data_IF_590551972711
#
_entry.id   IF_590551972711
#
_cell.length_a   1.000
_cell.length_b   1.000
_cell.length_c   1.000
_cell.angle_alpha   90.00
_cell.angle_beta   90.00
_cell.angle_gamma   90.00
#
_symmetry.space_group_name_H-M   'P 1'
#
loop_
_entity.id
_entity.type
_entity.pdbx_description
1 polymer ?
#
# COMPACT_ATOMS: atom_id res chain seq x y z
N UNK A 1 -18.10 -26.79 -11.43
CA UNK A 1 -16.52 -26.89 -12.06
C UNK A 1 -16.36 -25.20 -11.68
N UNK A 2 -15.38 -24.42 -11.18
CA UNK A 2 -14.27 -23.64 -11.64
C UNK A 2 -13.70 -23.38 -13.34
N UNK A 3 -13.00 -22.93 -14.02
CA UNK A 3 -11.91 -22.92 -15.11
C UNK A 3 -11.20 -22.54 -14.13
N UNK A 4 -10.17 -23.12 -14.17
CA UNK A 4 -9.03 -23.19 -13.56
C UNK A 4 -8.13 -22.43 -14.94
N UNK A 5 -7.79 -21.14 -14.48
CA UNK A 5 -7.74 -20.58 -15.79
C UNK A 5 -5.98 -20.39 -15.34
N UNK A 6 -5.12 -21.44 -15.73
CA UNK A 6 -3.49 -22.03 -15.98
C UNK A 6 -3.33 -20.71 -16.82
N UNK A 7 -1.95 -19.46 -16.11
CA UNK A 7 -1.39 -18.81 -16.75
C UNK A 7 -0.26 -18.23 -16.75
N UNK A 8 0.65 -18.02 -17.33
CA UNK A 8 2.16 -17.40 -17.64
C UNK A 8 2.64 -16.21 -18.04
N UNK A 9 3.53 -15.37 -17.06
CA UNK A 9 4.11 -13.95 -17.66
C UNK A 9 5.42 -14.36 -18.31
N UNK A 10 5.88 -14.14 -19.09
CA UNK A 10 7.31 -13.93 -19.81
C UNK A 10 7.37 -12.21 -20.43
N UNK A 11 9.00 -12.02 -19.63
CA UNK A 11 9.43 -10.39 -19.37
C UNK A 11 10.49 -11.12 -20.15
N UNK A 12 10.75 -11.05 -21.95
CA UNK A 12 11.84 -10.75 -22.45
C UNK A 12 12.15 -9.35 -23.84
N UNK A 13 13.32 -9.64 -23.66
CA UNK A 13 13.82 -8.56 -24.84
C UNK A 13 12.83 -7.31 -24.98
N UNK A 14 12.87 -7.18 -23.64
CA UNK A 14 11.89 -5.13 -23.55
C UNK A 14 10.21 -5.15 -23.48
N UNK A 15 9.96 -6.83 -24.16
CA UNK A 15 8.59 -7.09 -24.33
C UNK A 15 8.26 -7.66 -22.92
N UNK A 16 6.67 -7.92 -22.56
CA UNK A 16 5.66 -8.43 -21.78
C UNK A 16 4.53 -9.57 -22.53
N UNK A 17 4.80 -10.75 -22.06
CA UNK A 17 3.82 -11.75 -22.94
C UNK A 17 3.24 -12.72 -21.91
N UNK A 18 1.83 -12.59 -22.13
CA UNK A 18 0.98 -13.40 -21.34
C UNK A 18 0.38 -14.72 -22.39
N UNK A 19 0.95 -15.74 -21.43
CA UNK A 19 0.73 -17.29 -21.81
C UNK A 19 -0.97 -17.29 -21.23
N UNK A 20 -1.46 -17.60 -21.13
CA UNK A 20 -3.18 -18.59 -20.79
C UNK A 20 -3.93 -19.30 -21.55
N UNK A 21 -4.29 -20.11 -20.77
CA UNK A 21 -4.62 -21.60 -20.63
C UNK A 21 -6.45 -21.26 -20.37
N UNK A 22 -7.46 -21.92 -21.33
CA UNK A 22 -8.57 -21.34 -21.40
C UNK A 22 -9.56 -23.17 -21.59
N UNK A 23 -9.82 -23.30 -20.84
CA UNK A 23 -10.88 -24.97 -20.80
C UNK A 23 -12.39 -24.46 -20.76
N UNK A 24 -12.87 -25.39 -21.37
CA UNK A 24 -14.56 -25.82 -21.81
C UNK A 24 -14.61 -27.00 -21.61
N UNK A 25 -16.03 -27.50 -21.91
CA UNK A 25 -16.60 -28.72 -22.08
C UNK A 25 -16.74 -29.11 -24.08
N UNK A 26 -15.37 -28.34 -24.60
CA UNK A 26 -15.32 -28.71 -25.86
C UNK A 26 -13.97 -28.87 -26.16
N UNK A 27 -13.23 -28.14 -25.08
CA UNK A 27 -11.45 -28.56 -25.22
C UNK A 27 -11.09 -27.22 -24.42
N UNK A 28 -9.63 -27.52 -25.00
CA UNK A 28 -8.21 -26.92 -24.42
C UNK A 28 -7.87 -25.78 -25.39
N UNK A 29 -8.12 -24.28 -25.27
CA UNK A 29 -7.40 -23.57 -26.16
C UNK A 29 -6.36 -22.64 -25.34
N UNK A 30 -5.47 -22.43 -25.87
CA UNK A 30 -3.91 -22.09 -25.45
C UNK A 30 -3.52 -20.62 -26.14
N UNK A 31 -3.83 -19.53 -25.81
CA UNK A 31 -3.66 -18.22 -26.50
C UNK A 31 -2.44 -17.54 -25.44
N UNK A 32 -1.63 -17.05 -26.73
CA UNK A 32 -0.22 -15.83 -26.40
C UNK A 32 -0.71 -14.40 -26.61
N UNK A 33 -0.95 -13.48 -25.82
CA UNK A 33 -1.33 -12.25 -25.67
C UNK A 33 0.64 -11.13 -25.94
N UNK A 34 0.81 -10.40 -26.41
CA UNK A 34 1.45 -9.36 -25.93
C UNK A 34 0.99 -8.12 -25.27
N UNK A 35 1.74 -7.86 -23.94
CA UNK A 35 1.03 -7.06 -23.22
C UNK A 35 1.73 -5.69 -22.98
N UNK A 36 1.71 -4.76 -24.36
CA UNK A 36 2.03 -3.24 -24.60
C UNK A 36 1.87 -2.02 -24.17
N UNK A 37 0.43 -1.97 -23.82
CA UNK A 37 0.33 -0.66 -23.18
C UNK A 37 0.56 -1.21 -21.51
N UNK A 38 0.09 -2.42 -21.49
CA UNK A 38 0.69 -2.72 -19.91
C UNK A 38 2.34 -2.33 -19.73
N UNK A 39 3.12 -3.07 -20.35
CA UNK A 39 4.63 -2.70 -20.29
C UNK A 39 5.00 -1.33 -20.15
N UNK A 40 4.13 -0.57 -20.94
CA UNK A 40 4.71 1.06 -20.86
C UNK A 40 3.78 1.86 -19.80
N UNK A 41 3.04 0.94 -19.07
CA UNK A 41 2.31 1.44 -17.63
C UNK A 41 2.78 0.84 -16.66
N UNK A 42 3.62 -0.32 -16.11
CA UNK A 42 4.54 -0.69 -15.34
C UNK A 42 5.97 0.13 -15.67
N UNK A 43 6.61 0.50 -16.92
CA UNK A 43 7.55 1.38 -16.65
C UNK A 43 7.11 2.22 -16.08
N UNK A 44 6.01 3.10 -16.86
CA UNK A 44 5.62 4.55 -15.77
C UNK A 44 4.93 4.39 -14.33
N UNK A 45 5.00 3.47 -13.94
CA UNK A 45 4.65 3.64 -12.35
C UNK A 45 6.38 3.60 -11.61
N UNK A 46 7.44 2.20 -12.53
CA UNK A 46 8.42 2.00 -12.06
C UNK A 46 9.49 3.20 -11.99
N UNK A 47 8.93 4.38 -12.93
CA UNK A 47 9.55 5.45 -13.02
C UNK A 47 9.17 6.48 -12.11
N UNK A 48 7.89 6.29 -12.09
CA UNK A 48 7.35 7.57 -10.64
C UNK A 48 8.08 7.22 -8.94
N UNK A 49 7.84 5.54 -8.92
CA UNK A 49 8.44 4.93 -7.44
C UNK A 49 10.17 5.70 -7.51
N UNK A 50 11.05 5.02 -8.24
CA UNK A 50 12.64 5.26 -8.47
C UNK A 50 12.58 7.31 -8.76
N UNK A 51 11.55 8.05 -8.82
CA UNK A 51 11.73 9.43 -8.80
C UNK A 51 11.09 10.01 -7.10
N UNK A 52 10.01 9.19 -6.53
CA UNK A 52 9.94 9.41 -5.41
C UNK A 52 10.78 8.78 -4.06
N UNK A 53 11.51 7.96 -4.66
CA UNK A 53 12.54 7.27 -3.28
C UNK A 53 13.72 8.17 -3.68
N UNK A 54 14.14 8.71 -4.79
CA UNK A 54 14.63 10.13 -4.88
C UNK A 54 14.62 11.34 -3.57
N UNK A 55 13.48 11.93 -4.47
CA UNK A 55 12.41 12.90 -3.65
C UNK A 55 12.43 12.65 -2.42
N UNK A 56 12.32 11.36 -1.64
CA UNK A 56 12.22 11.41 -0.10
C UNK A 56 13.32 11.33 0.52
N UNK A 57 14.53 10.52 -0.02
CA UNK A 57 16.12 10.09 -0.06
C UNK A 57 16.27 11.51 0.54
N UNK A 58 16.17 12.57 -0.43
CA UNK A 58 16.75 13.93 -0.78
C UNK A 58 16.39 15.34 0.57
N UNK A 59 15.11 14.56 1.32
CA UNK A 59 14.67 14.99 2.17
C UNK A 59 15.15 14.23 3.57
N UNK A 60 15.91 13.24 3.41
CA UNK A 60 16.16 12.09 4.89
C UNK A 60 15.71 11.47 4.96
N UNK A 61 13.99 11.17 4.41
CA UNK A 61 12.75 10.49 5.07
C UNK A 61 13.35 8.77 4.20
N UNK A 62 13.65 7.66 5.16
CA UNK A 62 14.01 6.39 5.15
C UNK A 62 12.95 5.53 3.95
N UNK A 63 13.96 5.43 2.35
CA UNK A 63 12.70 4.88 1.57
C UNK A 63 12.55 3.13 1.62
N UNK A 64 13.77 3.07 2.40
CA UNK A 64 13.48 1.11 2.49
C UNK A 64 12.13 0.46 3.19
N UNK A 65 11.74 0.02 2.59
CA UNK A 65 10.27 -0.38 3.56
C UNK A 65 9.15 0.96 3.13
N UNK A 66 9.55 1.89 2.51
CA UNK A 66 8.03 2.94 2.27
C UNK A 66 7.06 2.18 1.38
N UNK A 67 6.08 1.92 1.37
CA UNK A 67 4.92 1.27 1.11
C UNK A 67 4.10 2.75 0.38
N UNK A 68 3.31 3.65 1.10
CA UNK A 68 3.01 4.60 0.51
C UNK A 68 2.79 6.03 1.17
N UNK A 69 2.45 6.99 0.51
CA UNK A 69 2.56 8.41 1.31
C UNK A 69 1.50 9.02 0.78
N UNK A 70 0.86 9.89 1.79
CA UNK A 70 -0.28 10.59 1.70
C UNK A 70 0.24 12.11 1.87
N UNK A 71 0.32 12.83 0.90
CA UNK A 71 1.01 14.16 0.99
C UNK A 71 0.27 15.33 0.31
N UNK A 72 0.96 15.89 -0.75
CA UNK A 72 0.39 17.31 -2.15
C UNK A 72 -0.45 16.44 -2.47
N UNK A 73 -0.53 15.34 -3.43
CA UNK A 73 -1.45 14.81 -4.46
C UNK A 73 -2.71 14.84 -4.08
N UNK A 74 -3.84 15.30 -4.17
CA UNK A 74 -5.28 14.84 -3.87
C UNK A 74 -6.25 15.18 -5.42
N UNK A 75 -7.27 14.85 -5.48
CA UNK A 75 -8.74 14.94 -5.97
C UNK A 75 -9.90 14.80 -5.69
N UNK A 76 -10.60 15.53 -5.99
CA UNK A 76 -12.00 15.48 -5.43
C UNK A 76 -12.45 15.07 -3.65
N UNK A 77 -12.84 14.11 -3.45
CA UNK A 77 -12.83 13.40 -2.29
C UNK A 77 -10.73 12.50 -1.86
N UNK A 78 -10.46 12.25 -2.70
CA UNK A 78 -9.31 11.11 -2.93
C UNK A 78 -7.76 12.15 -2.39
N UNK A 79 -7.65 11.77 -1.10
CA UNK A 79 -6.32 12.07 -1.27
C UNK A 79 -5.03 10.49 -1.89
N UNK A 80 -4.00 11.54 -2.20
CA UNK A 80 -3.60 10.35 -3.19
C UNK A 80 -2.14 9.80 -3.24
N UNK A 81 -2.31 8.48 -3.22
CA UNK A 81 -1.12 7.95 -2.75
C UNK A 81 -0.19 8.35 -3.67
N UNK A 82 1.42 8.86 -3.51
CA UNK A 82 2.41 9.33 -4.21
C UNK A 82 3.27 8.20 -5.05
N UNK A 83 2.95 7.17 -4.39
CA UNK A 83 3.45 5.88 -5.12
C UNK A 83 2.26 5.28 -6.04
N UNK A 84 1.03 5.91 -5.90
CA UNK A 84 0.10 5.59 -6.78
C UNK A 84 -0.79 4.30 -6.88
N UNK A 85 -0.65 3.78 -5.88
CA UNK A 85 -1.01 2.32 -5.48
C UNK A 85 -2.24 2.32 -4.12
N UNK A 86 -2.19 3.07 -2.94
CA UNK A 86 -3.05 3.38 -1.89
C UNK A 86 -3.39 4.43 -1.73
N UNK A 87 -4.81 5.19 -2.31
CA UNK A 87 -5.54 6.43 -2.15
C UNK A 87 -6.15 6.24 -0.85
N UNK A 88 -6.26 7.11 -0.46
CA UNK A 88 -7.61 7.38 0.76
C UNK A 88 -8.85 8.41 0.47
N UNK A 89 -9.90 7.88 1.25
CA UNK A 89 -10.72 8.63 1.27
C UNK A 89 -10.98 9.69 2.12
N UNK A 90 -11.28 10.86 1.61
CA UNK A 90 -11.28 12.14 2.55
C UNK A 90 -13.07 13.05 2.52
N UNK A 91 -13.35 13.09 3.70
CA UNK A 91 -14.57 13.77 4.10
C UNK A 91 -14.86 15.01 4.70
N UNK A 92 -15.49 15.82 3.89
CA UNK A 92 -15.86 16.94 4.65
C UNK A 92 -14.72 17.87 5.42
N UNK A 93 -13.45 17.78 4.45
CA UNK A 93 -12.33 18.37 4.85
C UNK A 93 -11.69 19.48 4.11
N UNK A 94 -11.10 20.30 4.35
CA UNK A 94 -10.15 21.81 3.71
C UNK A 94 -8.85 21.07 2.96
N UNK A 95 -8.49 21.03 1.91
CA UNK A 95 -7.07 20.43 1.37
C UNK A 95 -6.53 21.62 1.57
N UNK A 96 -5.14 21.50 2.67
CA UNK A 96 -3.88 22.59 2.61
C UNK A 96 -2.44 21.48 1.95
N UNK A 97 -2.05 22.72 2.03
CA UNK A 97 -0.25 21.91 2.14
C UNK A 97 -0.13 20.84 2.51
N UNK A 98 0.72 19.95 1.96
CA UNK A 98 0.99 18.50 2.43
C UNK A 98 -0.29 17.77 3.27
N UNK A 99 -1.13 18.16 3.02
CA UNK A 99 -2.46 17.29 3.53
C UNK A 99 -4.09 17.91 3.52
N UNK A 100 -4.62 17.69 4.90
CA UNK A 100 -5.86 18.38 4.69
C UNK A 100 -6.50 18.66 6.54
N UNK A 101 -7.10 19.97 6.31
CA UNK A 101 -7.57 20.47 7.70
C UNK A 101 -9.00 20.03 7.85
N UNK A 102 -9.33 18.80 9.08
CA UNK A 102 -10.85 18.15 9.46
C UNK A 102 -11.17 19.45 10.52
N UNK A 103 -12.22 19.77 10.19
CA UNK A 103 -13.11 21.14 10.61
C UNK A 103 -14.22 20.05 11.52
N UNK A 104 -15.01 19.71 10.53
CA UNK A 104 -15.90 19.28 11.38
C UNK A 104 -16.47 18.13 12.10
N UNK A 105 -17.61 17.88 13.02
CA UNK A 105 -17.87 16.76 13.83
C UNK A 105 -17.85 15.30 13.06
N UNK A 106 -18.19 15.38 11.62
CA UNK A 106 -18.12 14.16 10.67
C UNK A 106 -17.17 14.02 9.55
N UNK A 107 -15.81 15.17 9.71
CA UNK A 107 -14.50 15.35 9.13
C UNK A 107 -13.77 14.56 9.22
N UNK A 108 -12.70 13.81 8.05
CA UNK A 108 -11.92 12.39 8.45
C UNK A 108 -10.97 12.17 7.08
N UNK A 109 -10.39 11.13 7.54
CA UNK A 109 -9.78 10.58 6.54
C UNK A 109 -9.64 9.15 6.77
N UNK A 110 -9.94 7.99 5.20
CA UNK A 110 -10.52 6.91 5.75
C UNK A 110 -9.33 6.14 4.63
N UNK A 111 -8.41 5.02 5.16
CA UNK A 111 -7.43 4.57 4.19
C UNK A 111 -7.34 3.37 4.58
N UNK A 112 -8.31 2.24 3.79
CA UNK A 112 -8.21 0.81 3.53
C UNK A 112 -6.45 0.31 3.14
N UNK A 113 -5.94 -0.37 3.56
CA UNK A 113 -4.76 -0.94 3.13
C UNK A 113 -4.67 -2.31 2.67
N UNK A 114 -5.24 -3.35 3.39
CA UNK A 114 -6.11 -4.15 3.56
C UNK A 114 -7.54 -4.87 3.05
N UNK A 115 -7.35 -5.07 2.17
CA UNK A 115 -9.36 -5.52 2.38
C UNK A 115 -9.77 -6.70 1.70
N UNK A 116 -10.83 -7.60 2.01
CA UNK A 116 -11.69 -8.66 2.29
C UNK A 116 -12.26 -8.68 0.14
N UNK A 117 -12.40 -7.33 -0.59
CA UNK A 117 -12.66 -7.78 -1.56
C UNK A 117 -12.54 -8.14 -2.89
N UNK A 118 -12.95 -9.10 -3.66
CA UNK A 118 -12.37 -10.24 -4.64
C UNK A 118 -11.46 -9.23 -5.83
N UNK A 119 -11.86 -7.56 -5.74
CA UNK A 119 -10.89 -6.95 -6.40
C UNK A 119 -9.54 -6.55 -5.58
N UNK A 120 -9.03 -7.77 -6.15
CA UNK A 120 -7.39 -7.74 -6.25
C UNK A 120 -6.37 -6.51 -5.78
N UNK A 121 -6.46 -6.03 -4.19
CA UNK A 121 -5.37 -5.19 -3.63
C UNK A 121 -5.20 -5.60 -2.42
N UNK A 122 -4.32 -6.65 -2.30
CA UNK A 122 -3.24 -6.78 -0.91
C UNK A 122 -1.59 -6.93 -1.18
N UNK A 123 -2.20 -4.98 -0.69
CA UNK A 123 -0.68 -4.46 0.02
C UNK A 123 -0.79 -5.51 1.24
N UNK A 124 -0.54 -6.60 1.23
CA UNK A 124 -0.28 -7.66 2.84
C UNK A 124 0.90 -7.04 3.80
N UNK A 125 0.42 -6.09 4.45
CA UNK A 125 1.11 -5.89 5.25
C UNK A 125 1.27 -7.08 6.60
N UNK A 126 2.51 -7.05 6.77
CA UNK A 126 2.70 -8.17 7.45
C UNK A 126 2.40 -7.45 8.71
N UNK A 127 2.31 -8.35 9.89
CA UNK A 127 2.41 -8.49 11.04
C UNK A 127 3.40 -7.14 11.93
N UNK A 128 4.20 -6.57 10.69
CA UNK A 128 5.25 -5.45 11.06
C UNK A 128 4.61 -4.38 10.16
N UNK A 129 4.50 -3.07 10.79
CA UNK A 129 4.24 -1.89 9.85
C UNK A 129 4.87 -0.86 10.82
N UNK A 130 4.70 0.04 10.41
CA UNK A 130 5.26 1.42 10.56
C UNK A 130 4.11 2.53 10.00
N UNK A 131 3.06 3.40 11.19
CA UNK A 131 2.34 4.36 10.47
C UNK A 131 2.93 5.17 11.02
N UNK A 132 3.25 6.87 10.18
CA UNK A 132 3.50 7.77 10.70
C UNK A 132 3.10 9.27 10.37
N UNK A 133 2.77 10.16 10.98
CA UNK A 133 2.00 11.43 10.37
C UNK A 133 2.45 12.70 11.55
N UNK A 134 2.62 13.78 10.71
CA UNK A 134 2.28 15.32 11.28
C UNK A 134 0.90 15.38 11.82
N UNK A 135 0.70 15.96 12.67
CA UNK A 135 -0.56 16.49 13.18
C UNK A 135 -0.45 17.59 13.77
N UNK A 136 -1.49 18.59 13.69
CA UNK A 136 -1.66 20.05 14.51
C UNK A 136 -2.83 19.92 15.12
N UNK A 137 -3.37 20.10 16.07
CA UNK A 137 -4.53 19.85 17.25
C UNK A 137 -5.10 21.60 17.17
N UNK A 138 -5.97 22.33 16.36
CA UNK A 138 -6.49 23.58 16.57
C UNK A 138 -6.93 24.23 17.81
N UNK A 139 -7.60 23.57 18.24
CA UNK A 139 -8.25 23.61 19.89
C UNK A 139 -8.45 22.59 20.54
N UNK A 140 -8.54 22.53 21.63
CA UNK A 140 -9.27 21.65 22.73
C UNK A 140 -10.16 21.12 22.54
N UNK A 141 -10.94 19.98 22.40
CA UNK A 141 -11.91 19.24 22.06
C UNK A 141 -12.84 19.10 23.34
N UNK A 142 -14.18 19.10 23.16
CA UNK A 142 -15.23 19.53 23.99
C UNK A 142 -15.57 17.65 24.80
N UNK A 143 -14.58 16.14 24.25
CA UNK A 143 -15.09 15.51 25.11
C UNK A 143 -13.34 14.57 24.55
N UNK A 144 -12.97 13.52 24.99
CA UNK A 144 -12.13 12.43 24.80
C UNK A 144 -12.66 12.16 23.02
N UNK A 145 -11.36 13.13 22.63
CA UNK A 145 -11.63 13.06 20.46
C UNK A 145 -10.93 11.86 20.02
N UNK A 146 -10.98 10.66 18.82
CA UNK A 146 -9.51 10.59 18.02
C UNK A 146 -9.15 11.66 17.45
N UNK A 147 -7.72 10.99 17.14
CA UNK A 147 -6.84 11.56 16.51
C UNK A 147 -6.20 10.61 15.07
N UNK A 148 -5.93 9.46 15.53
CA UNK A 148 -5.00 8.44 14.82
C UNK A 148 -5.36 7.14 15.19
N UNK A 149 -6.45 6.15 14.32
CA UNK A 149 -6.54 5.24 14.68
C UNK A 149 -5.86 4.02 13.27
N UNK A 150 -6.09 2.85 13.94
CA UNK A 150 -5.30 1.39 13.51
C UNK A 150 -7.15 0.64 13.41
N UNK A 151 -7.79 -0.04 12.55
CA UNK A 151 -8.71 -1.38 12.45
C UNK A 151 -7.55 -2.24 12.11
N UNK A 152 -7.01 -3.26 12.90
CA UNK A 152 -6.37 -4.03 12.54
C UNK A 152 -7.48 -5.70 12.40
N UNK A 153 -7.17 -6.98 11.62
CA UNK A 153 -8.01 -8.36 12.34
C UNK A 153 -8.85 -8.50 11.00
N UNK A 154 -10.10 -9.36 11.56
CA UNK A 154 -10.86 -8.90 10.38
C UNK A 154 -12.22 -8.79 10.13
N UNK A 155 -13.35 -8.94 9.35
CA UNK A 155 -14.54 -7.98 9.31
C UNK A 155 -15.61 -7.55 10.26
N UNK A 156 -15.46 -6.20 10.39
CA UNK A 156 -15.95 -5.40 11.03
C UNK A 156 -15.27 -5.27 13.01
N UNK A 157 -14.00 -5.90 12.77
CA UNK A 157 -13.01 -5.43 13.98
C UNK A 157 -13.24 -4.03 14.39
N UNK A 158 -13.50 -3.60 15.76
CA UNK A 158 -13.07 -2.11 16.14
C UNK A 158 -11.37 -1.53 16.27
N UNK A 159 -11.24 -0.58 16.27
CA UNK A 159 -9.94 -0.08 16.52
C UNK A 159 -8.92 -0.64 17.45
N UNK A 160 -7.69 -1.42 16.93
CA UNK A 160 -7.08 -1.92 17.69
C UNK A 160 -6.05 -1.83 18.41
N UNK A 161 -5.67 -0.53 17.80
CA UNK A 161 -4.66 0.47 18.20
C UNK A 161 -5.19 1.72 18.14
N UNK A 162 -4.57 2.86 18.86
CA UNK A 162 -4.93 3.90 18.49
C UNK A 162 -4.32 5.37 19.33
N UNK A 163 -4.64 7.05 18.90
CA UNK A 163 -4.42 7.84 19.96
C UNK A 163 -5.95 9.00 20.05
N UNK A 164 -6.10 9.28 21.19
CA UNK A 164 -7.19 10.06 21.13
C UNK A 164 -6.33 11.12 22.09
N UNK A 165 -7.19 12.21 22.14
CA UNK A 165 -6.85 13.73 22.82
C UNK A 165 -7.88 13.98 23.34
N UNK A 166 -7.86 14.82 24.45
CA UNK A 166 -8.58 15.35 25.45
C UNK A 166 -8.79 16.96 26.07
N UNK A 167 -9.57 17.20 26.32
CA UNK A 167 -9.99 18.50 26.83
C UNK A 167 -9.10 19.44 27.76
N UNK A 168 -8.65 18.36 28.92
CA UNK A 168 -7.69 18.98 29.46
C UNK A 168 -5.97 18.14 29.40
N UNK A 169 -5.91 18.53 27.82
CA UNK A 169 -4.55 18.29 27.28
C UNK A 169 -4.12 17.37 27.83
N UNK A 170 -4.64 16.48 27.60
CA UNK A 170 -3.68 14.91 27.52
C UNK A 170 -3.88 14.08 26.48
N UNK A 171 -2.69 13.15 26.18
CA UNK A 171 -2.96 12.36 25.18
C UNK A 171 -3.40 11.19 25.86
N UNK A 172 -4.01 10.25 25.06
CA UNK A 172 -4.75 9.06 25.62
C UNK A 172 -4.16 7.87 24.62
N UNK A 173 -3.60 6.94 24.95
CA UNK A 173 -3.02 5.92 24.19
C UNK A 173 -4.19 4.78 24.62
N UNK A 174 -4.67 3.95 23.13
CA UNK A 174 -5.68 3.19 23.33
C UNK A 174 -5.24 1.86 22.52
N UNK A 175 -5.53 0.82 22.95
CA UNK A 175 -5.25 -0.99 22.70
C UNK A 175 -6.16 -1.85 22.85
N UNK A 176 -6.91 -1.96 21.70
CA UNK A 176 -8.23 -2.82 22.22
C UNK A 176 -8.87 -1.40 23.00
N UNK A 177 -9.68 -2.38 24.43
CA UNK A 177 -10.61 -1.55 25.10
C UNK A 177 -9.75 -0.75 26.13
N UNK A 178 -8.37 -0.77 25.89
CA UNK A 178 -7.53 -0.50 27.01
C UNK A 178 -6.73 0.92 26.64
N UNK A 179 -7.24 1.61 27.77
CA UNK A 179 -7.17 3.31 27.34
C UNK A 179 -6.06 3.49 28.62
N UNK A 180 -5.43 4.59 28.26
CA UNK A 180 -4.37 4.96 29.25
C UNK A 180 -4.14 6.65 29.12
N UNK A 181 -3.90 7.31 29.99
CA UNK A 181 -3.67 8.39 30.06
C UNK A 181 -1.78 8.65 29.60
N UNK A 182 -1.29 9.34 28.96
CA UNK A 182 -0.06 8.87 28.36
C UNK A 182 1.01 10.19 27.80
N UNK A 183 0.65 11.59 29.05
CA UNK A 183 1.64 12.80 29.01
C UNK A 183 0.22 13.84 28.54
N UNK A 184 1.23 14.88 28.05
CA UNK A 184 0.22 15.95 27.60
C UNK A 184 0.68 16.65 26.11
N UNK A 185 -0.16 17.25 25.81
CA UNK A 185 -0.50 18.29 24.16
C UNK A 185 -0.29 20.20 24.14
N UNK A 186 -0.44 20.53 23.50
CA UNK A 186 -0.68 21.92 23.27
C UNK A 186 -1.08 22.33 21.97
N UNK A 187 -2.12 23.47 22.09
CA UNK A 187 -2.80 23.69 20.64
C UNK A 187 -2.27 24.08 19.78
N UNK A 188 -2.25 24.11 18.37
CA UNK A 188 -1.49 25.01 17.53
C UNK A 188 -0.27 24.44 17.20
N UNK A 189 0.87 23.71 18.45
CA UNK A 189 1.52 22.90 17.98
C UNK A 189 2.05 21.79 16.66
N UNK A 190 2.45 21.34 15.85
CA UNK A 190 2.66 20.57 15.11
C UNK A 190 3.58 19.10 16.04
N UNK A 191 2.88 18.08 16.08
CA UNK A 191 3.39 16.65 16.69
C UNK A 191 4.01 15.94 15.71
N UNK A 192 4.56 14.87 15.67
CA UNK A 192 4.63 14.01 14.97
C UNK A 192 3.91 12.36 15.61
N UNK A 193 3.55 11.93 15.23
CA UNK A 193 2.54 10.66 15.67
C UNK A 193 2.77 9.39 15.02
N UNK A 194 3.09 8.62 15.65
CA UNK A 194 3.25 7.19 14.76
C UNK A 194 2.65 5.96 15.60
N UNK A 195 2.11 4.99 14.61
CA UNK A 195 1.59 3.83 15.23
C UNK A 195 2.19 3.13 14.66
N UNK A 196 3.06 1.78 15.40
CA UNK A 196 3.21 0.67 15.22
C UNK A 196 3.30 -0.79 15.39
N UNK A 197 3.50 -1.40 14.29
CA UNK A 197 3.25 -3.17 15.16
C UNK A 197 4.09 -3.61 14.68
N UNK A 198 5.03 -4.71 15.54
CA UNK A 198 5.52 -5.55 15.45
C UNK A 198 5.11 -6.99 16.30
N UNK A 199 5.07 -7.80 15.56
CA UNK A 199 4.22 -9.24 15.51
C UNK A 199 2.84 -9.08 16.09
N UNK A 200 2.61 -9.44 16.90
CA UNK A 200 1.30 -8.63 18.39
C UNK A 200 1.34 -7.33 19.24
N UNK A 201 2.52 -6.98 19.09
CA UNK A 201 3.10 -5.84 19.89
C UNK A 201 2.51 -4.49 19.27
N UNK A 202 1.67 -4.00 19.83
CA UNK A 202 1.03 -2.71 19.10
C UNK A 202 1.49 -1.50 20.20
N UNK A 203 2.33 -0.46 19.40
CA UNK A 203 3.05 0.83 20.36
C UNK A 203 2.54 2.34 19.63
N UNK A 204 2.52 3.04 20.26
CA UNK A 204 2.53 4.47 19.58
C UNK A 204 3.54 5.60 20.36
N UNK A 205 3.71 6.54 19.81
CA UNK A 205 4.67 7.41 19.68
C UNK A 205 4.31 8.68 19.51
N UNK A 206 4.48 9.44 19.85
CA UNK A 206 4.79 11.24 19.94
C UNK A 206 6.35 11.60 19.79
N UNK A 207 6.39 12.26 18.39
CA UNK A 207 7.85 12.83 18.64
C UNK A 207 9.31 11.51 18.46
N UNK A 208 9.07 10.35 18.46
CA UNK A 208 9.48 9.46 18.31
C UNK A 208 9.93 9.30 19.87
N UNK A 209 9.06 9.63 20.91
CA UNK A 209 8.92 9.39 22.55
C UNK A 209 7.74 8.02 22.43
N UNK A 210 8.30 6.79 23.25
CA UNK A 210 6.96 6.15 23.35
C UNK A 210 5.98 6.77 24.17
N UNK A 211 4.98 6.64 24.04
CA UNK A 211 3.30 6.63 25.21
C UNK A 211 2.45 5.63 25.81
N UNK A 212 3.35 4.10 25.26
CA UNK A 212 2.61 3.02 25.39
C UNK A 212 3.17 1.85 24.27
N UNK A 213 2.92 1.10 24.93
CA UNK A 213 3.13 -0.26 24.01
C UNK A 213 2.15 -1.40 25.12
N UNK A 214 1.55 -2.26 24.05
CA UNK A 214 0.79 -3.56 24.34
C UNK A 214 0.53 -4.39 23.70
N UNK A 215 0.16 -5.80 23.65
CA UNK A 215 0.15 -6.83 22.62
C UNK A 215 -1.49 -6.45 22.23
N UNK A 216 -1.73 -7.03 21.67
CA UNK A 216 -3.37 -6.99 20.83
C UNK A 216 -3.01 -8.04 20.19
N UNK A 217 -4.57 -8.63 20.62
CA UNK A 217 -5.29 -9.97 19.86
C UNK A 217 -5.53 -9.97 18.30
N UNK A 218 -4.56 -10.32 18.19
CA UNK A 218 -4.52 -10.76 16.57
C UNK A 218 -5.01 -12.47 16.16
N UNK A 219 -5.97 -12.89 15.38
CA UNK A 219 -6.38 -14.32 15.41
C UNK A 219 -5.68 -15.02 14.49
N UNK A 220 -4.11 -15.00 14.93
CA UNK A 220 -3.54 -16.35 13.64
C UNK A 220 -2.21 -16.04 13.32
N UNK A 221 -1.85 -16.86 12.78
CA UNK A 221 -0.05 -16.94 12.22
C UNK A 221 -0.46 -16.32 10.72
N UNK A 222 -1.47 -15.64 10.03
CA UNK A 222 -1.88 -15.76 8.77
C UNK A 222 -1.99 -13.76 9.08
N UNK A 223 -0.99 -13.02 7.84
CA UNK A 223 -0.78 -11.86 7.38
C UNK A 223 -2.53 -11.30 7.61
N UNK A 224 -2.47 -9.75 8.48
CA UNK A 224 -3.86 -9.46 8.50
C UNK A 224 -4.79 -9.27 7.27
N UNK A 225 -6.13 -10.16 7.38
CA UNK A 225 -6.94 -9.81 6.43
C UNK A 225 -7.55 -8.98 6.04
N UNK A 226 -7.79 -7.75 7.57
CA UNK A 226 -8.07 -6.69 7.11
C UNK A 226 -6.98 -5.69 7.97
N UNK A 227 -6.52 -4.29 7.14
CA UNK A 227 -5.73 -3.69 7.61
C UNK A 227 -6.16 -2.18 7.16
N UNK A 228 -6.69 -1.16 7.89
CA UNK A 228 -6.69 0.55 7.59
C UNK A 228 -6.66 1.35 9.06
N UNK A 229 -6.52 2.94 7.91
CA UNK A 229 -6.20 3.57 9.36
C UNK A 229 -7.42 4.57 9.11
N UNK A 230 -7.44 5.40 9.83
CA UNK A 230 -8.05 7.07 10.00
C UNK A 230 -7.65 7.77 10.87
N UNK A 231 -8.34 8.81 10.20
CA UNK A 231 -7.66 10.23 10.94
C UNK A 231 -9.17 11.39 11.36
N UNK A 232 -9.39 11.73 12.54
CA UNK A 232 -10.38 12.72 12.68
C UNK A 232 -11.56 11.84 13.15
N UNK A 233 -12.78 11.74 12.56
CA UNK A 233 -13.84 10.84 12.76
C UNK A 233 -13.39 9.22 12.76
N UNK A 234 -12.76 9.02 13.46
CA UNK A 234 -12.74 7.18 13.44
C UNK A 234 -13.64 6.63 14.44
N UNK A 235 -14.81 6.59 14.01
CA UNK A 235 -15.90 5.87 15.17
C UNK A 235 -16.95 6.98 15.48
N UNK A 236 -16.43 8.15 16.60
CA UNK A 236 -16.29 8.93 16.95
C UNK A 236 -16.50 10.15 16.25
N UNK A 237 -16.99 11.04 16.96
CA UNK A 237 -16.70 12.64 15.88
C UNK A 237 -15.45 13.45 16.37
N UNK A 238 -15.41 13.86 15.45
CA UNK A 238 -14.02 15.29 15.23
C UNK A 238 -13.44 16.23 15.72
N UNK A 239 -12.91 16.77 16.36
CA UNK A 239 -12.72 18.09 16.59
C UNK A 239 -11.50 18.58 15.85
N UNK A 240 -11.54 19.92 16.02
CA UNK A 240 -10.38 20.51 14.85
C UNK A 240 -9.23 20.54 14.75
N UNK A 241 -8.41 19.59 13.48
CA UNK A 241 -6.76 19.15 13.44
C UNK A 241 -7.10 18.78 12.14
N UNK A 242 -5.61 19.39 11.94
CA UNK A 242 -4.54 19.34 10.92
C UNK A 242 -3.65 18.23 10.41
N UNK A 243 -3.96 17.71 9.46
CA UNK A 243 -3.01 16.13 9.14
C UNK A 243 -2.37 16.19 7.88
N UNK A 244 -1.04 15.98 7.96
CA UNK A 244 0.18 16.35 6.72
C UNK A 244 0.64 15.19 6.67
N UNK A 245 1.56 14.80 5.54
CA UNK A 245 2.34 14.11 5.50
C UNK A 245 2.27 12.55 6.27
N UNK A 246 1.42 11.77 5.46
CA UNK A 246 1.25 10.50 6.40
C UNK A 246 2.22 9.34 5.69
N UNK A 247 3.42 8.72 6.01
CA UNK A 247 4.35 7.97 5.64
C UNK A 247 3.89 6.50 6.25
N UNK A 248 3.66 5.32 5.58
CA UNK A 248 3.13 4.36 5.59
C UNK A 248 4.17 2.97 5.28
N UNK A 249 4.70 2.07 6.26
CA UNK A 249 6.49 1.47 5.75
C UNK A 249 5.61 -0.31 6.30
N UNK A 250 6.36 -0.78 5.98
CA UNK A 250 6.07 -2.55 6.31
C UNK A 250 6.92 -3.35 7.00
N UNK A 251 7.26 -2.28 7.95
CA UNK A 251 8.63 -2.82 9.14
C UNK A 251 8.46 -1.52 10.23
N UNK A 252 8.92 -1.93 11.22
CA UNK A 252 9.47 -1.55 12.39
C UNK A 252 10.36 -0.36 11.96
N UNK A 253 10.43 1.43 12.31
CA UNK A 253 10.87 2.29 12.55
C UNK A 253 11.91 2.67 14.03
N UNK A 254 12.89 2.54 13.99
CA UNK A 254 13.23 3.62 15.15
C UNK A 254 13.41 4.20 15.28
N UNK A 255 13.60 5.06 16.53
CA UNK A 255 13.50 6.33 17.04
C UNK A 255 14.51 7.21 16.02
N UNK A 256 15.19 7.02 15.47
CA UNK A 256 16.40 7.40 14.63
C UNK A 256 15.69 7.81 13.65
N UNK A 257 15.33 7.11 12.74
CA UNK A 257 14.52 7.26 12.12
C UNK A 257 13.34 8.37 11.61
N UNK A 258 12.35 8.03 13.20
CA UNK A 258 11.18 8.50 12.93
C UNK A 258 11.65 10.13 13.25
N UNK A 259 13.01 10.23 13.98
CA UNK A 259 13.42 12.00 14.21
C UNK A 259 13.96 12.40 12.85
N UNK A 260 14.31 11.54 11.94
CA UNK A 260 14.69 11.81 10.65
C UNK A 260 14.28 12.48 9.76
N UNK A 261 12.56 11.71 9.78
CA UNK A 261 11.32 12.34 8.86
C UNK A 261 10.88 13.40 9.50
N UNK A 262 11.04 13.58 11.13
CA UNK A 262 10.55 15.21 11.56
C UNK A 262 11.44 16.13 11.33
N UNK A 263 12.68 16.05 11.75
CA UNK A 263 13.51 17.21 11.31
C UNK A 263 13.86 17.29 10.24
N UNK A 264 13.99 16.54 9.19
CA UNK A 264 13.89 16.62 7.42
C UNK A 264 15.85 16.21 7.15
N UNK A 265 16.19 15.65 8.47
CA UNK A 265 17.61 15.52 8.62
C UNK A 265 18.19 14.06 8.51
N UNK A 266 19.33 14.04 7.49
CA UNK A 266 20.51 12.65 7.75
C UNK A 266 20.30 12.01 8.84
N UNK A 267 19.99 10.62 8.91
CA UNK A 267 20.55 9.57 9.95
C UNK A 267 22.07 9.74 10.24
N UNK A 268 22.40 10.14 11.03
CA UNK A 268 24.26 9.65 11.24
C UNK A 268 24.54 8.87 11.48
N UNK A 269 24.78 7.99 9.91
CA UNK A 269 25.23 6.80 10.28
C UNK A 269 26.71 6.53 10.94
N UNK A 270 26.68 6.50 11.67
CA UNK A 270 28.39 6.63 12.51
C UNK A 270 28.82 5.21 12.02
N UNK A 271 29.79 5.51 10.99
CA UNK A 271 30.64 4.30 10.72
C UNK A 271 31.97 4.68 11.42
N UNK A 272 32.16 3.53 12.13
CA UNK A 272 33.63 3.35 12.77
C UNK A 272 35.26 4.37 11.91
N UNK A 273 35.29 5.01 12.17
CA UNK A 273 36.54 5.73 11.09
C UNK A 273 37.66 4.61 12.08
N UNK A 274 38.20 3.81 11.32
CA UNK A 274 39.80 2.44 11.59
C UNK A 274 40.22 3.39 10.99
N UNK A 275 41.14 4.19 11.62
CA UNK A 275 42.21 4.50 12.09
C UNK A 275 43.55 3.37 12.17
N UNK A 276 44.19 2.89 10.83
CA UNK A 276 45.41 2.22 10.66
C UNK A 276 46.08 2.45 9.78
N UNK A 277 47.65 2.91 10.20
CA UNK A 277 48.55 3.52 9.50
C UNK A 277 49.48 2.46 9.08
N UNK A 278 49.68 2.01 8.25
CA UNK A 278 51.65 1.48 7.49
C UNK A 278 51.53 0.24 8.25
N UNK A 279 51.45 -1.01 7.39
CA UNK A 279 52.35 -2.12 7.06
C UNK A 279 52.53 -2.16 5.51
N UNK A 280 53.67 -3.34 5.19
CA UNK A 280 53.95 -3.52 3.61
C UNK A 280 53.76 -4.57 2.91
N UNK A 281 53.58 -4.59 1.87
CA UNK A 281 53.63 -5.56 0.70
C UNK A 281 53.85 -7.37 1.03
N UNK A 282 53.43 -8.24 0.84
CA UNK A 282 53.93 -9.53 0.28
C UNK A 282 52.82 -9.31 -1.12
N UNK A 283 53.44 -9.99 -2.53
CA UNK A 283 52.97 -10.80 -3.20
C UNK A 283 53.03 -12.11 -3.26
N UNK A 284 51.80 -13.21 -3.75
CA UNK A 284 52.01 -14.31 -4.26
C UNK A 284 50.89 -14.68 -5.17
N UNK A 285 51.27 -14.83 -6.05
CA UNK A 285 50.28 -15.24 -7.28
C UNK A 285 50.03 -16.72 -7.26
N UNK A 286 48.81 -17.42 -7.57
CA UNK A 286 48.51 -18.76 -7.46
C UNK A 286 47.18 -18.72 -8.69
N UNK A 287 46.93 -19.70 -9.34
CA UNK A 287 46.18 -19.79 -10.45
C UNK A 287 44.99 -20.69 -11.00
N UNK A 288 44.30 -20.12 -11.04
CA UNK A 288 42.85 -21.05 -12.27
C UNK A 288 43.41 -22.56 -12.21
N UNK A 289 42.57 -23.42 -11.77
CA UNK A 289 41.58 -23.84 -13.32
C UNK A 289 40.04 -23.35 -12.73
N UNK A 290 39.34 -23.93 -13.81
CA UNK A 290 37.97 -23.41 -14.13
C UNK A 290 36.71 -23.96 -14.31
N UNK A 291 35.80 -24.44 -13.78
CA UNK A 291 35.09 -25.40 -14.08
C UNK A 291 34.01 -25.51 -15.72
N UNK A 292 34.06 -26.70 -16.39
CA UNK A 292 33.94 -27.23 -17.47
C UNK A 292 32.49 -27.08 -18.52
N UNK A 293 32.65 -26.73 -19.34
CA UNK A 293 31.57 -26.85 -20.30
C UNK A 293 31.24 -27.72 -20.94
N UNK A 294 29.55 -27.98 -20.02
CA UNK A 294 28.85 -29.24 -20.30
C UNK A 294 28.23 -28.55 -21.65
N UNK A 295 28.05 -29.96 -22.76
CA UNK A 295 27.47 -29.74 -23.95
C UNK A 295 25.75 -29.99 -23.90
N UNK A 296 25.18 -29.25 -24.60
CA UNK A 296 23.16 -29.58 -25.94
C UNK A 296 23.44 -30.50 -26.08
N UNK A 297 22.40 -31.60 -26.01
CA UNK A 297 21.78 -32.35 -26.34
C UNK A 297 21.08 -31.21 -27.70
N UNK A 298 21.15 -32.56 -28.75
CA UNK A 298 20.22 -31.73 -30.39
C UNK A 298 19.08 -31.71 -29.67
N UNK A 299 18.38 -30.68 -30.09
CA UNK A 299 16.56 -30.41 -30.44
C UNK A 299 16.29 -31.39 -32.17
N UNK A 300 14.98 -32.43 -31.80
CA UNK A 300 14.91 -32.98 -33.16
C UNK A 300 13.53 -31.46 -33.56
N UNK A 301 13.59 -31.70 -34.63
CA UNK A 301 12.66 -30.49 -35.41
C UNK A 301 11.79 -31.57 -36.26
N UNK A 302 10.30 -30.51 -35.84
CA UNK A 302 9.30 -30.80 -35.97
C UNK A 302 8.50 -30.00 -36.25
N UNK A 303 8.53 -30.22 -38.09
CA UNK A 303 7.48 -29.58 -38.68
C UNK A 303 6.51 -29.34 -38.57
N UNK A 304 5.30 -28.59 -39.06
CA UNK A 304 3.99 -28.47 -38.73
C UNK A 304 3.26 -27.58 -40.12
N UNK A 305 2.18 -27.87 -40.59
CA UNK A 305 1.59 -27.68 -42.17
C UNK A 305 0.92 -26.29 -41.74
N UNK A 306 0.93 -25.63 -42.35
CA UNK A 306 0.56 -24.03 -42.37
C UNK A 306 -1.11 -23.73 -42.77
N UNK A 307 -1.97 -24.99 -42.42
CA UNK A 307 -3.36 -23.89 -43.12
C UNK A 307 -4.54 -24.36 -42.07
N UNK A 308 -5.12 -23.46 -41.25
CA UNK A 308 -6.30 -22.83 -41.10
C UNK A 308 -6.16 -22.18 -40.26
N UNK A 309 -6.19 -20.97 -40.41
CA UNK A 309 -6.71 -19.26 -39.99
C UNK A 309 -7.59 -18.88 -40.56
N UNK A 310 -9.15 -18.45 -39.93
CA UNK A 310 -10.33 -18.20 -40.45
C UNK A 310 -10.99 -17.39 -39.74
N UNK A 311 -10.50 -15.96 -40.43
CA UNK A 311 -11.24 -15.10 -39.45
C UNK A 311 -12.56 -14.73 -39.76
N UNK A 312 -13.42 -15.01 -38.67
CA UNK A 312 -14.96 -14.21 -38.83
C UNK A 312 -15.50 -13.35 -37.77
N UNK A 313 -15.94 -11.91 -38.39
CA UNK A 313 -16.24 -10.81 -37.93
C UNK A 313 -17.56 -10.44 -38.13
N UNK A 314 -18.74 -10.23 -37.33
CA UNK A 314 -19.74 -9.37 -38.00
C UNK A 314 -20.88 -8.65 -36.64
N UNK A 315 -21.93 -7.77 -36.83
CA UNK A 315 -22.52 -7.05 -36.42
C UNK A 315 -23.58 -7.67 -36.47
N UNK A 316 -24.62 -6.96 -34.97
CA UNK A 316 -26.32 -6.98 -35.03
C UNK A 316 -26.95 -6.39 -34.01
N UNK A 317 -27.73 -5.47 -34.16
CA UNK A 317 -28.32 -4.27 -32.77
C UNK A 317 -29.87 -4.69 -33.14
N UNK A 318 -30.96 -4.75 -32.15
CA UNK A 318 -32.06 -4.02 -32.21
C UNK A 318 -32.95 -4.09 -30.97
N UNK A 319 -33.97 -3.51 -30.98
CA UNK A 319 -35.09 -2.81 -29.84
C UNK A 319 -36.82 -3.25 -29.81
N UNK A 320 -37.12 -3.45 -29.13
CA UNK A 320 -37.41 -2.60 -27.79
C UNK A 320 -37.70 -3.19 -26.27
N UNK A 321 -38.95 -2.68 -25.54
CA UNK A 321 -39.28 -1.37 -25.38
C UNK A 321 -39.39 -1.77 -23.69
N UNK A 322 -40.33 -0.08 -22.95
CA UNK A 322 -40.26 -0.28 -21.76
C UNK A 322 -41.74 -0.02 -21.14
N UNK A 323 -42.03 -0.26 -19.86
CA UNK A 323 -43.13 0.21 -19.25
C UNK A 323 -42.95 0.27 -17.79
N UNK A 324 -43.65 0.66 -17.12
CA UNK A 324 -43.27 0.84 -15.28
C UNK A 324 -44.55 0.93 -14.92
N UNK A 325 -44.27 0.38 -13.59
CA UNK A 325 -45.51 0.55 -12.44
C UNK A 325 -44.43 0.60 -11.03
N UNK A 326 -45.15 0.82 -10.51
CA UNK A 326 -44.15 1.12 -8.83
C UNK A 326 -44.01 -0.05 -7.82
N UNK A 327 -43.39 -0.40 -6.81
CA UNK A 327 -43.22 -1.51 -5.97
C UNK A 327 -42.00 -1.07 -4.83
N UNK A 328 -41.96 -1.10 -3.92
CA UNK A 328 -40.13 -0.28 -3.37
C UNK A 328 -39.92 -1.46 -2.89
N UNK A 329 -39.08 -2.23 -3.14
CA UNK A 329 -38.46 -2.71 -2.25
C UNK A 329 -36.87 -3.01 -2.92
N UNK A 330 -35.82 -3.26 -1.98
CA UNK A 330 -34.18 -3.11 -2.54
C UNK A 330 -34.01 -4.05 -3.57
N UNK A 331 -33.08 -4.38 -4.56
CA UNK A 331 -32.50 -4.87 -5.26
C UNK A 331 -31.48 -4.83 -5.47
N UNK A 332 -30.49 -5.66 -5.73
CA UNK A 332 -29.07 -6.16 -6.17
C UNK A 332 -29.03 -5.61 -7.50
N UNK A 333 -28.41 -4.51 -8.07
CA UNK A 333 -27.77 -4.68 -9.60
C UNK A 333 -27.26 -5.94 -10.05
N UNK A 334 -28.35 -6.21 -11.19
CA UNK A 334 -27.53 -7.21 -11.98
C UNK A 334 -26.93 -6.01 -12.51
N UNK A 335 -25.33 -6.23 -12.95
CA UNK A 335 -24.56 -5.66 -14.42
C UNK A 335 -24.08 -6.14 -15.43
N UNK A 336 -25.67 -6.27 -16.30
CA UNK A 336 -25.06 -7.13 -17.68
C UNK A 336 -23.88 -6.71 -18.25
N UNK A 337 -22.66 -7.67 -18.61
CA UNK A 337 -21.73 -7.10 -19.44
C UNK A 337 -21.64 -6.83 -20.56
N UNK A 338 -22.31 -5.56 -21.18
CA UNK A 338 -22.69 -5.58 -22.30
C UNK A 338 -20.99 -4.59 -23.28
N UNK A 339 -20.36 -5.26 -24.43
CA UNK A 339 -19.38 -4.05 -24.98
C UNK A 339 -19.49 -2.81 -24.71
N UNK A 340 -18.69 -1.94 -24.46
CA UNK A 340 -17.91 -1.06 -25.06
C UNK A 340 -16.58 -0.67 -24.27
N UNK A 341 -15.68 0.14 -24.87
CA UNK A 341 -14.77 0.60 -24.18
C UNK A 341 -14.34 1.04 -22.95
N UNK A 342 -14.03 0.60 -22.28
CA UNK A 342 -12.98 1.07 -21.22
C UNK A 342 -11.72 0.66 -20.60
N UNK A 343 -10.84 1.85 -20.54
CA UNK A 343 -8.97 1.12 -20.21
C UNK A 343 -9.10 -0.04 -19.15
N UNK A 344 -8.09 -0.96 -19.38
CA UNK A 344 -7.43 -1.83 -18.42
C UNK A 344 -6.95 -0.80 -17.53
N UNK A 345 -7.37 -0.35 -16.24
CA UNK A 345 -6.47 0.59 -15.45
C UNK A 345 -5.36 -0.04 -14.59
N UNK A 346 -4.30 1.01 -14.67
CA UNK A 346 -2.75 0.10 -14.74
C UNK A 346 -2.68 -0.26 -13.42
N UNK A 347 -3.43 -0.13 -12.22
CA UNK A 347 -3.63 -1.04 -11.24
C UNK A 347 -4.16 -2.43 -11.44
N UNK A 348 -4.62 -3.20 -12.37
CA UNK A 348 -4.67 -4.97 -12.56
C UNK A 348 -3.49 -5.15 -12.97
N UNK A 349 -2.61 -4.74 -13.20
CA UNK A 349 -1.74 -4.95 -13.86
C UNK A 349 -0.62 -5.25 -13.12
N UNK A 350 0.04 -4.23 -12.06
CA UNK A 350 0.72 -4.47 -11.19
C UNK A 350 0.63 -5.85 -10.32
N UNK A 351 -0.57 -6.36 -10.49
CA UNK A 351 -0.93 -7.79 -9.62
C UNK A 351 -0.71 -8.81 -10.47
N UNK A 352 -0.39 -8.85 -11.52
CA UNK A 352 -0.56 -9.83 -12.46
C UNK A 352 1.47 -10.01 -12.25
N UNK A 353 2.13 -8.90 -11.90
CA UNK A 353 3.28 -9.36 -12.23
C UNK A 353 4.05 -10.29 -10.92
N UNK A 354 3.19 -10.27 -9.55
CA UNK A 354 3.86 -11.30 -8.67
C UNK A 354 5.45 -10.56 -7.67
N UNK A 355 5.55 -9.18 -8.24
CA UNK A 355 7.13 -9.09 -8.05
C UNK A 355 7.40 -8.42 -6.31
N UNK A 356 6.83 -8.85 -5.43
CA UNK A 356 7.21 -8.62 -4.50
C UNK A 356 7.52 -9.53 -3.58
N UNK A 357 9.20 -9.74 -3.16
CA UNK A 357 9.85 -11.17 -2.65
C UNK A 357 10.91 -10.70 -2.66
N UNK A 358 12.05 -11.10 -1.40
CA UNK A 358 13.60 -11.22 -1.39
C UNK A 358 13.92 -9.36 -1.06
N UNK A 359 13.49 -8.96 0.46
CA UNK A 359 14.28 -7.96 1.10
C UNK A 359 14.40 -8.62 2.22
N UNK A 360 15.14 -9.48 2.62
CA UNK A 360 14.74 -9.96 3.78
C UNK A 360 16.93 -10.55 4.44
N UNK A 361 17.33 -10.24 4.78
CA UNK A 361 18.63 -10.81 5.68
C UNK A 361 19.10 -10.21 6.75
#
# INVERSE_FOLDING_TARGET
HEREFASSLLHSDGRLHLLQQRDNDKGRVISLSRLTEELSTIKSVLSTWAQKDIFFSSLSIPTAGLVAVLSGAASGDTWSDEYLCLNATVRNATKVEDGFQLTEPDSGVMWPVNTRGDNVRHVSLSHNFTLVASVTIEVAPSNNTPLLGATLGDTNSPLAMGILYTADKKWVTMFNDNITESGTWEPKKEYQVALMLQGNKASVYIDGQSLGEREVLLTGERPLELAGFCFGACEIHNSPVTVKNVFLYNRPLNPTEMTAIKDRKPVSTGAPVTQVEGMAAAEHLSAVPGPEKNSAAPAVPMTLDPHAVEELSESGAAKRNTSWTEGIQFVVSEVSLNSAGSGLLPSLLLLLLGLWGFAAL
#
